data_IF_535930010904
#
_entry.id   IF_535930010904
#
_cell.length_a   1.000
_cell.length_b   1.000
_cell.length_c   1.000
_cell.angle_alpha   90.00
_cell.angle_beta   90.00
_cell.angle_gamma   90.00
#
_symmetry.space_group_name_H-M   'P 1'
#
loop_
_entity.id
_entity.type
_entity.pdbx_description
1 polymer ?
#
# COMPACT_ATOMS: atom_id res chain seq x y z
N UNK A 1 8.82 -12.80 -6.31
CA UNK A 1 9.97 -11.93 -6.47
C UNK A 1 10.74 -12.45 -5.28
N UNK A 2 10.39 -12.53 -4.12
CA UNK A 2 11.49 -13.22 -3.27
C UNK A 2 12.15 -14.52 -3.22
N UNK A 3 10.77 -15.26 -3.35
CA UNK A 3 11.40 -16.84 -4.26
C UNK A 3 11.96 -17.04 -5.35
N UNK A 4 12.45 -15.78 -6.11
CA UNK A 4 13.56 -16.15 -6.84
C UNK A 4 14.53 -15.22 -6.61
N UNK A 5 14.62 -14.76 -5.31
CA UNK A 5 15.81 -14.05 -4.98
C UNK A 5 16.02 -12.27 -5.21
N UNK A 6 14.53 -11.90 -5.81
CA UNK A 6 14.86 -10.28 -5.86
C UNK A 6 13.87 -9.66 -5.08
N UNK A 7 15.04 -8.66 -4.35
CA UNK A 7 14.69 -7.71 -3.50
C UNK A 7 13.02 -7.32 -3.59
N UNK A 8 11.71 -7.40 -3.00
CA UNK A 8 10.81 -6.89 -2.95
C UNK A 8 9.93 -6.12 -1.56
N UNK A 9 9.53 -4.75 -1.63
CA UNK A 9 8.57 -4.54 -0.56
C UNK A 9 7.10 -4.74 -0.93
N UNK A 10 6.75 -4.75 0.17
CA UNK A 10 4.61 -4.49 0.34
C UNK A 10 4.66 -3.17 0.19
N UNK A 11 3.76 -2.28 -0.52
CA UNK A 11 3.74 -0.87 -0.45
C UNK A 11 1.65 -1.15 0.24
N UNK A 12 1.67 -0.35 1.66
CA UNK A 12 0.17 0.39 1.72
C UNK A 12 0.10 1.48 1.28
N UNK A 13 -1.18 2.10 0.45
CA UNK A 13 -1.67 3.33 0.35
C UNK A 13 -2.93 3.27 -0.02
N UNK A 14 -3.55 4.23 -0.85
CA UNK A 14 -4.46 4.62 -1.36
C UNK A 14 -4.73 4.25 -2.85
N UNK A 15 -5.65 4.47 -3.26
CA UNK A 15 -5.86 4.20 -5.13
C UNK A 15 -7.02 5.04 -5.42
N UNK A 16 -7.26 5.79 -6.42
CA UNK A 16 -8.06 6.63 -6.75
C UNK A 16 -8.66 5.56 -7.96
N UNK A 17 -9.97 5.32 -8.10
CA UNK A 17 -10.92 4.29 -8.38
C UNK A 17 -11.90 5.45 -8.74
N UNK A 18 -12.69 5.68 -9.62
CA UNK A 18 -13.94 6.79 -10.19
C UNK A 18 -14.96 6.26 -9.19
N UNK A 19 -15.21 4.93 -9.60
CA UNK A 19 -16.26 4.29 -8.95
C UNK A 19 -16.48 3.34 -7.96
N UNK A 20 -15.13 4.18 -7.03
CA UNK A 20 -14.86 3.32 -6.11
C UNK A 20 -14.26 4.47 -5.10
N UNK A 21 -15.22 5.86 -4.54
CA UNK A 21 -13.89 6.92 -4.38
C UNK A 21 -13.81 6.87 -2.88
N UNK A 22 -14.70 5.73 -1.86
CA UNK A 22 -14.25 5.30 -0.64
C UNK A 22 -13.63 4.43 -0.49
N UNK A 23 -12.45 3.93 -1.50
CA UNK A 23 -11.71 2.83 -1.34
C UNK A 23 -10.62 3.25 -0.41
N UNK A 24 -10.76 2.24 0.89
CA UNK A 24 -10.58 2.62 2.47
C UNK A 24 -8.52 2.35 2.34
N UNK A 25 -8.28 1.67 1.68
CA UNK A 25 -6.94 1.04 1.55
C UNK A 25 -6.78 0.31 0.44
N UNK A 26 -5.57 0.66 -0.49
CA UNK A 26 -5.11 -0.57 -1.51
C UNK A 26 -3.23 -0.47 -1.35
N UNK A 27 -3.09 -1.38 -2.04
CA UNK A 27 -1.43 -2.56 -1.73
C UNK A 27 -1.36 -3.03 -2.82
N UNK A 28 0.20 -2.79 -3.12
CA UNK A 28 0.89 -2.89 -4.50
C UNK A 28 2.37 -3.52 -3.87
N UNK A 29 3.52 -3.59 -5.18
CA UNK A 29 4.61 -3.97 -4.78
C UNK A 29 5.69 -3.22 -5.42
N UNK A 30 6.85 -3.18 -4.49
CA UNK A 30 8.11 -2.51 -5.05
C UNK A 30 9.08 -3.45 -5.28
N UNK A 31 9.87 -3.21 -6.33
CA UNK A 31 10.67 -4.75 -6.90
C UNK A 31 11.90 -3.99 -7.00
N UNK A 32 13.05 -4.12 -6.31
CA UNK A 32 13.95 -3.76 -6.67
C UNK A 32 14.70 -4.53 -8.12
N UNK A 33 15.15 -3.62 -9.38
CA UNK A 33 15.73 -4.24 -10.21
C UNK A 33 17.43 -3.94 -10.40
N UNK A 34 18.08 -3.23 -9.51
CA UNK A 34 19.16 -2.77 -9.15
C UNK A 34 19.42 -2.54 -7.61
N UNK A 35 20.20 -3.80 -7.24
CA UNK A 35 20.32 -3.04 -5.32
C UNK A 35 21.69 -1.88 -5.34
N UNK A 36 22.75 -2.28 -6.21
CA UNK A 36 23.94 -1.46 -6.00
C UNK A 36 23.50 -0.09 -6.76
N UNK A 37 22.34 -0.14 -7.28
CA UNK A 37 21.76 1.59 -8.17
C UNK A 37 20.67 2.36 -6.83
N UNK A 38 20.31 1.20 -5.86
CA UNK A 38 19.01 1.36 -5.70
C UNK A 38 17.76 1.28 -6.86
N UNK A 39 17.46 0.67 -7.81
CA UNK A 39 16.65 1.17 -8.59
C UNK A 39 15.68 0.20 -8.29
N UNK A 40 14.14 0.93 -7.67
CA UNK A 40 12.86 -0.26 -7.69
C UNK A 40 12.06 0.62 -8.53
N UNK A 41 11.06 -0.28 -9.17
CA UNK A 41 9.86 -0.12 -10.36
C UNK A 41 8.95 -0.97 -9.14
N UNK A 42 7.52 0.21 -9.15
CA UNK A 42 6.15 0.02 -8.89
C UNK A 42 5.23 -0.38 -9.36
N UNK A 43 4.62 -1.61 -9.12
CA UNK A 43 4.14 -2.56 -9.84
C UNK A 43 2.47 -2.76 -8.99
N UNK A 44 1.28 -2.75 -9.85
CA UNK A 44 0.25 -3.05 -8.98
C UNK A 44 -0.47 -3.86 -9.61
N UNK A 45 -0.44 -5.17 -8.98
CA UNK A 45 -0.93 -6.41 -9.63
C UNK A 45 -2.46 -6.62 -9.80
N UNK A 46 -2.70 -5.98 -9.40
CA UNK A 46 -4.62 -5.89 -9.13
C UNK A 46 -5.14 -4.60 -10.73
N UNK A 47 -4.32 -3.84 -11.41
CA UNK A 47 -4.75 -3.08 -11.84
C UNK A 47 -3.67 -3.68 -13.01
N UNK A 48 -2.84 -4.34 -13.16
CA UNK A 48 -1.79 -4.66 -14.22
C UNK A 48 -1.28 -3.66 -14.56
N UNK A 49 -0.78 -2.91 -13.93
CA UNK A 49 0.07 -1.33 -14.64
C UNK A 49 1.15 -1.10 -13.37
N UNK A 50 1.90 -0.55 -14.03
CA UNK A 50 2.86 0.38 -13.39
C UNK A 50 2.55 1.26 -12.48
N UNK A 51 2.84 1.89 -11.32
CA UNK A 51 1.91 2.60 -10.58
C UNK A 51 2.17 4.21 -11.54
N UNK A 52 1.18 5.05 -10.97
CA UNK A 52 0.66 6.27 -12.01
C UNK A 52 0.17 7.15 -11.01
N UNK A 53 -0.60 7.80 -10.93
CA UNK A 53 -0.67 9.47 -10.07
C UNK A 53 -2.27 8.98 -9.32
N UNK A 54 -2.85 7.54 -9.84
CA UNK A 54 -3.80 7.32 -8.87
C UNK A 54 -3.59 5.82 -7.92
N UNK A 55 -1.93 6.00 -8.10
CA UNK A 55 -1.51 5.42 -6.60
C UNK A 55 -0.73 6.35 -5.32
N UNK A 56 -1.43 6.82 -4.37
CA UNK A 56 -1.10 7.23 -2.75
C UNK A 56 -0.32 6.31 -2.45
N UNK A 57 1.28 6.47 -2.20
CA UNK A 57 1.54 5.93 -1.23
C UNK A 57 2.01 5.90 -0.09
N UNK A 58 1.34 5.46 1.19
CA UNK A 58 1.81 5.56 2.48
C UNK A 58 2.98 5.37 3.38
N UNK A 59 2.68 3.65 2.94
CA UNK A 59 3.63 3.34 3.67
C UNK A 59 4.49 2.18 2.76
N UNK A 60 5.92 0.96 3.24
CA UNK A 60 6.14 0.55 2.90
C UNK A 60 7.29 -0.44 4.00
N UNK A 61 7.10 -1.96 3.53
CA UNK A 61 7.53 -3.00 4.65
C UNK A 61 7.76 -4.49 3.83
N UNK A 62 7.96 -5.40 4.90
CA UNK A 62 8.59 -6.54 4.47
C UNK A 62 7.11 -7.30 4.04
N UNK A 63 5.66 -6.87 4.83
CA UNK A 63 4.42 -7.17 4.34
C UNK A 63 3.54 -6.24 5.12
N UNK A 64 1.91 -6.29 4.52
CA UNK A 64 1.42 -5.76 5.43
C UNK A 64 1.33 -6.08 7.05
N UNK A 65 1.85 -6.83 7.80
CA UNK A 65 2.20 -5.98 9.10
C UNK A 65 3.56 -5.47 9.97
N UNK A 66 4.12 -5.35 8.82
CA UNK A 66 5.13 -4.07 8.14
C UNK A 66 4.46 -2.84 8.42
N UNK A 67 3.03 -2.36 7.73
CA UNK A 67 3.10 -1.00 7.01
C UNK A 67 1.45 -1.19 7.00
N UNK A 68 0.48 -1.83 7.42
CA UNK A 68 -0.28 -1.63 7.85
C UNK A 68 -1.56 -0.15 7.85
N UNK A 69 -2.50 0.26 7.04
CA UNK A 69 -2.71 1.71 6.83
C UNK A 69 -2.93 2.06 8.78
N UNK A 70 -3.76 1.24 9.42
CA UNK A 70 -4.07 1.56 10.80
C UNK A 70 -3.31 0.17 11.53
N UNK A 71 -2.33 0.48 12.76
CA UNK A 71 -2.31 -0.55 13.55
C UNK A 71 -2.37 -0.31 15.06
N UNK A 72 -3.36 -1.09 15.83
CA UNK A 72 -3.46 -0.55 17.10
C UNK A 72 -3.33 -1.86 18.14
N UNK A 73 -2.89 -1.75 19.55
CA UNK A 73 -3.05 -2.54 19.94
C UNK A 73 -3.90 -2.20 21.62
N UNK A 74 -4.75 -2.64 22.05
CA UNK A 74 -5.52 -3.07 22.85
C UNK A 74 -5.56 -3.58 24.36
N UNK A 75 -5.58 -2.84 25.59
CA UNK A 75 -4.91 -3.83 26.95
C UNK A 75 -6.46 -3.11 27.53
N UNK A 76 -6.91 -4.10 28.42
CA UNK A 76 -8.45 -4.38 29.11
C UNK A 76 -9.89 -4.51 28.28
N UNK A 77 -10.74 -3.10 28.53
CA UNK A 77 -12.34 -3.60 27.85
C UNK A 77 -13.70 -2.36 28.05
N UNK A 78 -13.57 -2.24 26.91
CA UNK A 78 -14.72 -1.46 27.01
C UNK A 78 -15.64 -1.80 24.96
N UNK A 79 -16.64 -0.57 25.10
CA UNK A 79 -17.31 -0.21 24.08
C UNK A 79 -15.95 0.83 23.20
N UNK A 80 -15.66 0.12 22.00
CA UNK A 80 -14.51 1.15 20.72
C UNK A 80 -15.51 1.00 19.23
N UNK A 81 -15.32 2.21 18.82
CA UNK A 81 -15.86 2.86 17.50
C UNK A 81 -14.49 3.54 16.47
N UNK A 82 -14.58 2.72 15.37
CA UNK A 82 -13.43 3.65 14.56
C UNK A 82 -14.28 4.02 13.26
N UNK A 83 -14.24 5.24 12.69
CA UNK A 83 -14.40 5.48 11.50
C UNK A 83 -14.15 6.16 10.89
N UNK A 84 -13.62 5.69 9.53
CA UNK A 84 -12.56 6.39 9.09
C UNK A 84 -13.41 6.61 7.46
N UNK A 85 -12.72 7.85 6.95
CA UNK A 85 -13.13 8.43 5.44
C UNK A 85 -12.12 8.77 4.75
N UNK A 86 -11.60 8.25 3.59
CA UNK A 86 -10.68 8.89 2.46
C UNK A 86 -11.65 9.46 1.58
N UNK A 87 -11.04 10.37 0.98
CA UNK A 87 -11.37 11.27 -0.10
C UNK A 87 -10.34 11.33 -1.07
N UNK A 88 -10.21 10.81 -2.60
CA UNK A 88 -9.23 11.17 -3.61
C UNK A 88 -9.91 11.80 -4.74
N UNK A 89 -9.19 12.90 -4.66
CA UNK A 89 -9.89 13.88 -6.11
C UNK A 89 -8.35 13.91 -6.66
N UNK A 90 -9.13 14.01 -8.17
CA UNK A 90 -7.73 14.47 -9.11
C UNK A 90 -7.11 16.05 -9.58
N UNK A 91 -6.26 16.37 -9.19
CA UNK A 91 -5.54 17.58 -9.44
C UNK A 91 -5.92 18.36 -10.96
#
# INVERSE_FOLDING_TARGET
CRSLGIPARYVSGYFYAANEPDLASHAWVDVCLDVATRRWVSIDVTHSCVIDERHVRLAMGTDYNACPPIKGVRQGGGEESMTVTITIEPV
#
